data_IF_094737070783
#
_entry.id   IF_094737070783
#
_cell.length_a   1.000
_cell.length_b   1.000
_cell.length_c   1.000
_cell.angle_alpha   90.00
_cell.angle_beta   90.00
_cell.angle_gamma   90.00
#
_symmetry.space_group_name_H-M   'P 1'
#
loop_
_entity.id
_entity.type
_entity.pdbx_description
1 polymer ?
#
# COMPACT_ATOMS: atom_id res chain seq x y z
N UNK A 1 -62.13 39.33 -11.02
CA UNK A 1 -61.67 38.15 -10.29
C UNK A 1 -61.57 37.68 -12.22
N UNK A 2 -60.12 37.39 -12.45
CA UNK A 2 -59.31 36.52 -13.66
C UNK A 2 -58.11 36.29 -13.05
N UNK A 3 -57.90 34.89 -13.47
CA UNK A 3 -56.46 34.12 -13.28
C UNK A 3 -55.20 35.31 -14.01
N UNK A 4 -53.97 34.74 -13.96
CA UNK A 4 -53.03 34.81 -14.71
C UNK A 4 -51.63 33.41 -13.44
N UNK A 5 -51.50 33.18 -14.02
CA UNK A 5 -50.39 32.31 -14.05
C UNK A 5 -49.47 32.71 -14.08
N UNK A 6 -47.90 32.57 -12.91
CA UNK A 6 -46.14 32.84 -13.67
C UNK A 6 -45.20 31.72 -13.05
N UNK A 7 -45.39 30.87 -13.85
CA UNK A 7 -44.78 29.90 -13.40
C UNK A 7 -42.83 30.95 -13.97
N UNK A 8 -41.34 30.73 -13.10
CA UNK A 8 -40.70 31.36 -12.92
C UNK A 8 -39.42 29.86 -12.60
N UNK A 9 -39.28 29.44 -13.35
CA UNK A 9 -38.05 28.47 -12.87
C UNK A 9 -36.97 28.67 -12.43
N UNK A 10 -37.25 27.69 -10.94
CA UNK A 10 -35.65 27.73 -10.43
C UNK A 10 -35.04 26.89 -10.72
N UNK A 11 -34.21 26.72 -11.48
CA UNK A 11 -33.18 25.59 -11.77
C UNK A 11 -32.25 24.82 -10.39
N UNK A 12 -32.87 24.06 -10.51
CA UNK A 12 -32.27 22.57 -9.35
C UNK A 12 -31.01 22.32 -9.89
N UNK A 13 -29.84 22.69 -9.24
CA UNK A 13 -28.96 21.72 -9.38
C UNK A 13 -28.78 20.28 -8.78
N UNK A 14 -29.17 19.74 -10.00
CA UNK A 14 -29.14 18.50 -9.20
C UNK A 14 -27.73 17.80 -9.18
N UNK A 15 -26.57 17.99 -8.16
CA UNK A 15 -25.87 17.62 -7.63
C UNK A 15 -26.12 15.92 -7.41
N UNK A 16 -25.66 15.37 -8.58
CA UNK A 16 -25.92 13.71 -8.10
C UNK A 16 -24.60 13.10 -7.71
N UNK A 17 -25.43 12.98 -6.07
CA UNK A 17 -24.75 12.41 -5.21
C UNK A 17 -25.05 11.22 -5.16
N UNK A 18 -23.93 10.42 -6.01
CA UNK A 18 -24.11 8.63 -6.00
C UNK A 18 -24.30 8.27 -5.01
N UNK A 19 -25.34 7.41 -4.64
CA UNK A 19 -25.02 6.61 -3.00
C UNK A 19 -23.49 5.89 -3.40
N UNK A 20 -22.82 6.30 -2.33
CA UNK A 20 -21.34 5.98 -1.90
C UNK A 20 -21.70 4.56 -1.96
N UNK A 21 -21.11 3.71 -2.65
CA UNK A 21 -21.55 1.87 -2.70
C UNK A 21 -20.50 1.53 -1.14
N UNK A 22 -22.00 1.09 -0.54
CA UNK A 22 -21.07 0.20 0.97
C UNK A 22 -20.89 -1.20 0.55
N UNK A 23 -19.85 -1.06 -0.41
CA UNK A 23 -18.95 -2.53 -0.55
C UNK A 23 -17.56 -1.63 0.03
N UNK A 24 -17.08 -2.62 1.46
CA UNK A 24 -15.93 -2.25 2.03
C UNK A 24 -15.07 -3.26 1.53
N UNK A 25 -15.26 -4.06 0.39
CA UNK A 25 -14.68 -5.09 -0.30
C UNK A 25 -13.34 -3.80 -1.75
N UNK A 26 -13.55 -2.72 -1.74
CA UNK A 26 -13.09 -1.92 -2.38
C UNK A 26 -12.10 -0.94 -1.26
N UNK A 27 -11.28 -1.14 -0.43
CA UNK A 27 -10.95 -0.14 0.69
C UNK A 27 -9.75 0.38 -0.30
N UNK A 28 -9.53 1.64 -0.59
CA UNK A 28 -8.84 2.48 -1.67
C UNK A 28 -7.31 1.89 -0.66
N UNK A 29 -7.05 2.38 0.13
CA UNK A 29 -5.64 2.35 0.98
C UNK A 29 -5.67 1.66 2.26
N UNK A 30 -4.79 1.00 2.49
CA UNK A 30 -4.31 -0.01 3.99
C UNK A 30 -2.47 -0.01 4.21
N UNK A 31 -2.45 -0.10 5.22
CA UNK A 31 -1.54 -0.35 6.00
C UNK A 31 -0.90 -2.03 5.98
N UNK A 32 0.26 -2.26 5.48
CA UNK A 32 0.87 -3.44 6.20
C UNK A 32 1.57 -3.31 7.28
N UNK A 33 1.78 -4.19 8.21
CA UNK A 33 2.90 -3.86 9.16
C UNK A 33 3.53 -5.20 9.25
N UNK A 34 4.68 -5.38 8.98
CA UNK A 34 5.82 -6.33 9.35
C UNK A 34 6.51 -6.32 10.49
N UNK A 35 6.64 -6.62 11.47
CA UNK A 35 7.25 -6.92 12.44
C UNK A 35 8.48 -8.37 11.95
N UNK A 36 9.77 -8.02 12.41
CA UNK A 36 10.40 -8.79 12.04
C UNK A 36 11.51 -8.94 13.37
N UNK A 37 11.19 -10.27 14.21
CA UNK A 37 11.99 -10.81 15.45
C UNK A 37 13.20 -11.59 14.78
N UNK A 38 14.04 -11.27 16.10
CA UNK A 38 15.48 -11.82 15.80
C UNK A 38 16.32 -11.40 14.45
N UNK A 39 16.01 -10.22 14.69
CA UNK A 39 16.05 -9.09 13.57
C UNK A 39 17.99 -9.15 13.62
N UNK A 40 18.81 -9.09 14.48
CA UNK A 40 20.21 -9.38 14.55
C UNK A 40 21.16 -10.36 13.77
N UNK A 41 20.13 -11.64 13.82
CA UNK A 41 19.98 -12.73 12.99
C UNK A 41 20.17 -12.55 11.52
N UNK A 42 19.05 -11.87 11.22
CA UNK A 42 18.74 -11.35 10.02
C UNK A 42 19.77 -10.80 9.43
N UNK A 43 20.14 -9.21 10.07
CA UNK A 43 20.95 -8.15 10.23
C UNK A 43 22.39 -8.55 9.93
N UNK A 44 22.70 -9.69 10.53
CA UNK A 44 24.35 -10.54 10.61
C UNK A 44 24.38 -11.35 9.26
N UNK A 45 23.64 -11.41 9.11
CA UNK A 45 23.19 -12.30 7.21
C UNK A 45 23.38 -13.90 7.42
N UNK A 46 22.91 -13.99 9.26
CA UNK A 46 22.96 -15.69 9.58
C UNK A 46 21.97 -15.93 9.18
N UNK A 47 21.18 -16.63 8.09
CA UNK A 47 19.87 -17.26 8.26
C UNK A 47 19.23 -16.96 6.73
N UNK A 48 17.91 -16.45 6.61
CA UNK A 48 16.72 -16.71 5.29
C UNK A 48 17.32 -15.76 4.89
N UNK A 49 18.48 -15.04 3.38
CA UNK A 49 18.01 -14.00 2.84
C UNK A 49 17.17 -12.87 2.49
N UNK A 50 16.12 -13.56 2.23
CA UNK A 50 14.65 -12.87 2.11
C UNK A 50 13.15 -13.20 2.90
N UNK A 51 12.68 -12.19 3.53
CA UNK A 51 11.85 -12.94 4.27
C UNK A 51 10.49 -11.83 3.62
N UNK A 52 9.52 -12.48 3.78
CA UNK A 52 8.14 -11.80 3.40
C UNK A 52 7.41 -11.59 4.60
N UNK A 53 6.47 -10.72 4.68
CA UNK A 53 4.99 -10.25 5.82
C UNK A 53 3.93 -12.11 5.86
N UNK A 54 3.81 -12.55 6.19
CA UNK A 54 2.81 -13.72 6.72
C UNK A 54 1.78 -12.96 6.35
N UNK A 55 1.14 -11.93 7.35
CA UNK A 55 -0.13 -11.23 7.19
C UNK A 55 -0.11 -10.52 5.62
N UNK A 56 -1.16 -10.41 4.85
CA UNK A 56 -1.32 -9.91 3.53
C UNK A 56 -2.58 -8.67 3.68
N UNK A 57 -2.18 -7.38 3.11
CA UNK A 57 -3.55 -6.96 3.05
C UNK A 57 -4.23 -6.74 1.92
N UNK A 58 -5.76 -6.80 1.45
CA UNK A 58 -6.62 -6.48 0.63
C UNK A 58 -6.83 -5.22 0.43
N UNK A 59 -6.11 -4.72 -0.34
CA UNK A 59 -6.21 -3.12 -1.31
C UNK A 59 -6.96 -3.33 -2.23
N UNK A 60 -8.12 -2.86 -2.58
CA UNK A 60 -8.85 -2.50 -4.05
C UNK A 60 -8.97 -3.99 -4.76
N UNK A 61 -8.91 -5.20 -3.99
CA UNK A 61 -9.55 -6.85 -4.52
C UNK A 61 -7.69 -7.01 -4.68
N UNK A 62 -6.43 -6.47 -4.62
CA UNK A 62 -5.31 -7.42 -4.81
C UNK A 62 -5.22 -7.26 -3.23
N UNK A 63 -4.34 -8.57 -3.40
CA UNK A 63 -3.64 -8.34 -2.14
C UNK A 63 -1.93 -7.63 -1.93
N UNK A 64 -1.79 -7.42 -0.91
CA UNK A 64 -0.59 -6.52 -0.85
C UNK A 64 0.48 -7.20 0.39
N UNK A 65 1.57 -7.47 0.47
CA UNK A 65 2.59 -7.85 1.11
C UNK A 65 4.46 -6.77 0.84
N UNK A 66 4.26 -7.24 1.92
CA UNK A 66 6.20 -6.84 2.33
C UNK A 66 7.20 -7.82 1.95
N UNK A 67 8.53 -7.38 1.56
CA UNK A 67 9.66 -8.26 1.75
C UNK A 67 10.54 -7.60 1.81
N UNK A 68 11.72 -7.96 2.34
CA UNK A 68 12.92 -7.76 3.18
C UNK A 68 14.08 -8.62 2.51
N UNK A 69 14.89 -7.80 2.21
CA UNK A 69 16.07 -9.06 1.66
C UNK A 69 17.28 -8.17 1.70
N UNK A 70 18.42 -9.22 2.37
CA UNK A 70 19.53 -8.71 3.00
C UNK A 70 20.94 -8.71 2.16
N UNK A 71 21.14 -7.36 1.72
CA UNK A 71 21.82 -7.00 0.30
C UNK A 71 22.85 -6.19 1.21
N UNK A 72 23.89 -7.27 1.72
CA UNK A 72 25.47 -7.41 1.77
C UNK A 72 25.74 -6.09 3.40
N UNK A 73 25.42 -5.18 3.34
CA UNK A 73 25.88 -4.04 4.55
C UNK A 73 24.49 -3.38 4.69
N UNK A 74 23.64 -3.59 3.67
CA UNK A 74 22.02 -2.64 3.34
C UNK A 74 20.70 -3.41 3.74
N UNK A 75 19.65 -3.09 3.99
CA UNK A 75 18.50 -3.83 4.21
C UNK A 75 17.71 -3.32 3.03
N UNK A 76 17.40 -4.23 2.20
CA UNK A 76 16.32 -3.88 0.74
C UNK A 76 14.89 -4.01 1.36
N UNK A 77 14.17 -3.18 0.81
CA UNK A 77 12.54 -3.22 1.33
C UNK A 77 11.84 -3.11 -0.18
N UNK A 78 10.88 -4.01 -0.04
CA UNK A 78 10.02 -4.09 -1.25
C UNK A 78 8.25 -4.32 -0.82
N UNK A 79 7.47 -3.53 -1.52
CA UNK A 79 6.38 -3.82 -1.38
C UNK A 79 5.94 -4.75 -2.54
N UNK A 80 5.06 -5.77 -2.23
CA UNK A 80 4.35 -6.92 -3.38
C UNK A 80 2.77 -6.66 -3.70
N UNK A 81 2.45 -6.57 -4.81
CA UNK A 81 1.19 -6.72 -4.96
C UNK A 81 0.71 -8.12 -5.62
N UNK A 82 0.10 -8.96 -4.82
CA UNK A 82 -0.32 -10.25 -5.36
C UNK A 82 -1.14 -10.64 -6.38
N UNK A 83 -0.92 -9.91 -7.65
CA UNK A 83 -2.07 -10.30 -9.01
C UNK A 83 -1.69 -10.99 -9.44
N UNK A 84 -2.29 -11.86 -10.46
CA UNK A 84 -2.46 -13.21 -10.90
C UNK A 84 -0.59 -13.34 -11.68
N UNK A 85 -0.21 -14.15 -11.64
CA UNK A 85 1.22 -14.63 -12.29
C UNK A 85 1.20 -14.51 -13.37
N UNK A 86 -0.01 -15.79 -14.11
CA UNK A 86 -0.16 -15.78 -15.61
C UNK A 86 -1.43 -15.09 -16.53
N UNK A 87 -2.03 -14.30 -15.92
CA UNK A 87 -3.08 -12.92 -16.20
C UNK A 87 -2.10 -11.94 -16.52
N UNK A 88 -1.60 -11.93 -17.91
CA UNK A 88 -0.52 -10.36 -18.03
C UNK A 88 -1.64 -8.53 -18.28
N UNK A 89 -2.78 -9.37 -18.15
CA UNK A 89 -3.46 -8.15 -18.87
C UNK A 89 -4.03 -7.44 -17.37
N UNK A 90 -3.88 -7.80 -16.25
CA UNK A 90 -3.76 -6.97 -15.25
C UNK A 90 -2.68 -6.32 -14.40
N UNK A 91 -3.33 -4.98 -14.35
CA UNK A 91 -2.20 -3.71 -14.01
C UNK A 91 -2.72 -2.91 -12.40
N UNK A 92 -2.07 -2.42 -11.48
CA UNK A 92 -2.66 -1.71 -10.34
C UNK A 92 -1.26 -0.39 -10.41
N UNK A 93 -1.64 0.67 -10.66
CA UNK A 93 -0.96 1.62 -10.00
C UNK A 93 -1.55 1.94 -8.17
N UNK A 94 -0.29 2.64 -7.77
CA UNK A 94 -0.50 2.75 -6.52
C UNK A 94 0.53 3.86 -5.54
N UNK A 95 0.31 4.75 -5.35
CA UNK A 95 1.38 5.62 -3.95
C UNK A 95 1.18 4.47 -2.91
N UNK A 96 2.99 4.57 -2.63
CA UNK A 96 3.66 3.00 -1.75
C UNK A 96 4.44 4.10 -1.00
N UNK A 97 4.18 4.52 0.91
CA UNK A 97 5.51 4.89 1.31
C UNK A 97 5.85 3.74 2.41
N UNK A 98 6.82 3.88 2.78
CA UNK A 98 7.46 2.66 3.43
C UNK A 98 8.01 3.12 4.63
N UNK A 99 7.93 3.10 5.98
CA UNK A 99 8.58 4.01 6.81
C UNK A 99 9.00 2.84 8.08
N UNK A 100 10.10 2.57 9.09
CA UNK A 100 10.23 2.37 10.55
C UNK A 100 9.65 2.44 11.55
N UNK A 101 8.66 1.90 12.23
CA UNK A 101 8.52 2.59 13.42
C UNK A 101 9.81 2.64 14.46
N UNK A 102 9.56 4.13 15.47
CA UNK A 102 10.21 4.52 16.28
C UNK A 102 9.89 3.64 17.58
N UNK A 103 10.68 2.63 18.55
CA UNK A 103 10.20 1.88 19.46
C UNK A 103 10.28 2.98 20.89
N UNK A 104 10.36 3.93 20.39
CA UNK A 104 10.40 4.97 21.92
C UNK A 104 9.17 6.07 21.54
N UNK A 105 8.16 6.51 22.34
CA UNK A 105 7.30 7.72 22.13
C UNK A 105 8.26 8.91 22.17
N UNK A 106 8.13 9.69 20.78
CA UNK A 106 8.59 10.82 20.90
C UNK A 106 9.72 10.72 20.06
N UNK A 107 10.69 9.65 19.34
CA UNK A 107 10.87 9.66 18.38
C UNK A 107 10.51 9.53 16.80
N UNK A 108 10.91 9.98 16.28
CA UNK A 108 10.47 10.46 14.48
C UNK A 108 10.33 8.70 14.40
N UNK A 109 9.80 8.17 13.28
CA UNK A 109 9.98 7.50 12.49
C UNK A 109 10.79 7.55 11.62
N UNK A 110 11.24 6.49 10.78
CA UNK A 110 12.39 6.69 9.51
C UNK A 110 11.19 6.48 8.53
N UNK A 111 10.80 7.31 7.45
CA UNK A 111 10.34 7.10 6.15
C UNK A 111 10.56 7.53 5.07
N UNK A 112 10.78 6.75 4.09
CA UNK A 112 11.82 7.12 2.58
C UNK A 112 10.23 7.76 1.74
N UNK A 113 11.14 8.40 0.81
CA UNK A 113 9.96 9.88 -0.08
C UNK A 113 8.57 8.61 -0.84
N UNK A 114 7.80 9.33 -0.59
CA UNK A 114 6.54 8.59 -1.16
C UNK A 114 7.21 8.32 -2.67
N UNK A 115 6.83 7.30 -3.22
CA UNK A 115 6.67 6.40 -4.45
C UNK A 115 5.34 6.57 -5.43
N UNK A 116 5.16 7.93 -5.82
CA UNK A 116 3.81 8.13 -6.31
C UNK A 116 3.84 7.41 -7.51
N UNK A 117 2.61 6.71 -7.72
CA UNK A 117 1.97 6.22 -9.08
C UNK A 117 3.10 4.74 -9.53
N UNK A 118 3.22 4.11 -8.39
CA UNK A 118 3.93 2.57 -9.13
C UNK A 118 3.31 2.18 -9.68
N UNK A 119 3.49 1.43 -10.50
CA UNK A 119 3.10 0.64 -11.57
C UNK A 119 3.36 -0.71 -11.84
N UNK A 120 2.60 -1.69 -10.96
CA UNK A 120 2.54 -3.30 -10.71
C UNK A 120 1.55 -4.14 -11.89
N UNK A 121 2.27 -4.92 -12.16
CA UNK A 121 2.03 -5.91 -13.48
C UNK A 121 2.35 -7.30 -12.98
N UNK A 122 1.94 -8.52 -14.05
CA UNK A 122 2.43 -9.70 -13.26
C UNK A 122 3.90 -9.79 -13.70
N UNK A 123 4.67 -9.05 -15.07
CA UNK A 123 6.63 -8.88 -14.80
C UNK A 123 6.97 -8.15 -13.95
N UNK A 124 5.99 -7.32 -12.86
CA UNK A 124 6.58 -6.20 -12.15
C UNK A 124 5.39 -6.18 -10.95
N UNK A 125 5.96 -7.12 -9.87
CA UNK A 125 5.06 -6.99 -9.46
C UNK A 125 5.01 -6.69 -7.67
N UNK A 126 6.71 -6.49 -7.14
CA UNK A 126 7.21 -5.44 -6.35
C UNK A 126 8.11 -4.19 -6.66
N UNK A 127 7.76 -3.74 -5.71
CA UNK A 127 8.48 -2.62 -6.02
C UNK A 127 9.38 -2.24 -5.24
N UNK A 128 10.35 -1.43 -4.16
CA UNK A 128 11.30 -1.21 -3.75
C UNK A 128 12.43 -0.20 -3.88
N UNK A 129 13.12 -0.47 -2.80
CA UNK A 129 14.69 0.13 -2.86
C UNK A 129 15.48 -1.12 -2.54
N UNK A 130 16.45 -1.68 -3.16
CA UNK A 130 17.98 -2.81 -2.88
C UNK A 130 18.57 -1.68 -1.51
N UNK A 131 18.40 -0.81 -2.07
CA UNK A 131 19.34 -0.12 -0.47
C UNK A 131 18.61 1.03 -0.19
N UNK A 132 17.61 0.25 0.93
CA UNK A 132 16.46 0.66 2.01
C UNK A 132 17.15 2.12 2.71
N UNK A 133 18.23 0.97 3.67
CA UNK A 133 18.90 1.19 4.59
C UNK A 133 19.98 0.60 4.87
N UNK A 134 20.85 0.97 5.90
CA UNK A 134 22.54 0.44 6.24
C UNK A 134 21.66 -0.19 7.70
N UNK A 135 22.36 -1.45 8.07
CA UNK A 135 22.40 -2.23 8.97
C UNK A 135 22.60 -1.29 9.95
N UNK A 136 23.94 -1.04 10.07
CA UNK A 136 24.79 0.33 10.70
C UNK A 136 23.66 0.75 11.65
N UNK A 137 23.24 1.94 9.99
CA UNK A 137 22.65 3.10 10.68
C UNK A 137 21.04 2.73 11.45
N UNK A 138 20.12 1.62 11.09
CA UNK A 138 19.05 0.86 11.60
C UNK A 138 19.39 0.31 13.08
N UNK A 139 20.19 -0.11 12.82
CA UNK A 139 20.42 -0.93 14.54
C UNK A 139 21.11 0.53 15.42
N UNK A 140 21.38 1.55 15.00
CA UNK A 140 22.34 2.45 16.00
C UNK A 140 21.36 2.63 16.92
N UNK A 141 21.67 2.83 18.17
CA UNK A 141 20.25 2.44 19.72
C UNK A 141 20.58 4.26 20.05
N UNK A 142 20.86 5.28 18.85
CA UNK A 142 20.61 6.44 19.17
C UNK A 142 19.49 6.53 18.00
N UNK A 143 19.02 6.08 16.76
CA UNK A 143 17.92 6.13 16.50
C UNK A 143 16.42 6.20 16.68
N UNK A 144 16.71 4.62 17.39
CA UNK A 144 15.73 4.35 17.98
C UNK A 144 14.65 3.56 17.54
N UNK A 145 15.00 3.19 16.31
CA UNK A 145 14.25 1.77 15.52
C UNK A 145 14.26 0.68 15.64
N UNK A 146 15.49 0.02 16.65
CA UNK A 146 15.58 -1.12 16.48
C UNK A 146 15.40 -1.04 18.08
N UNK A 147 14.37 -2.42 18.60
CA UNK A 147 14.33 -2.70 19.50
C UNK A 147 15.34 -4.02 20.17
N UNK A 148 16.16 -3.52 20.88
CA UNK A 148 17.22 -3.84 21.92
C UNK A 148 17.12 -5.17 22.38
N UNK A 149 15.87 -5.07 23.23
CA UNK A 149 15.17 -5.92 24.45
C UNK A 149 14.36 -7.13 23.32
N UNK A 150 13.80 -6.64 22.56
CA UNK A 150 13.13 -7.92 21.88
C UNK A 150 13.64 -8.27 20.40
N UNK A 151 14.80 -7.87 20.05
CA UNK A 151 15.68 -8.00 19.11
C UNK A 151 14.82 -8.22 17.88
N UNK A 152 14.33 -6.90 17.47
CA UNK A 152 13.14 -6.76 16.56
C UNK A 152 12.98 -5.43 15.74
N UNK A 153 12.04 -5.07 15.19
CA UNK A 153 12.03 -3.84 13.75
C UNK A 153 10.85 -3.91 13.29
N UNK A 154 9.81 -3.27 13.24
CA UNK A 154 8.82 -2.76 13.14
C UNK A 154 8.75 -2.36 11.53
N UNK A 155 8.17 -2.39 10.56
CA UNK A 155 8.47 -1.98 8.95
C UNK A 155 6.64 -1.52 9.07
N UNK A 156 6.57 -0.83 8.09
CA UNK A 156 5.43 -0.51 7.65
C UNK A 156 5.07 0.18 6.72
N UNK A 157 4.46 -0.18 5.54
CA UNK A 157 3.89 0.27 4.29
C UNK A 157 2.70 1.06 4.16
N UNK A 158 2.16 2.19 3.92
CA UNK A 158 0.73 2.97 3.71
C UNK A 158 0.81 2.80 2.27
N UNK A 159 0.00 2.48 1.51
CA UNK A 159 -0.56 1.73 0.14
C UNK A 159 -1.99 2.65 -0.29
N UNK A 160 -1.88 3.39 -1.61
CA UNK A 160 -3.07 3.53 -1.65
C UNK A 160 -2.85 3.27 -3.03
N UNK A 161 -4.18 2.43 -3.80
CA UNK A 161 -4.24 1.79 -4.96
C UNK A 161 -5.56 2.45 -5.66
N UNK A 162 -4.57 3.42 -7.04
CA UNK A 162 -6.08 2.75 -7.92
C UNK A 162 -6.63 1.40 -7.99
N UNK A 163 -7.81 1.40 -9.33
CA UNK A 163 -9.04 0.78 -9.64
C UNK A 163 -8.07 -0.29 -10.40
N UNK A 164 -7.72 -1.62 -10.31
CA UNK A 164 -6.58 -2.00 -11.05
C UNK A 164 -7.62 -2.60 -12.23
N UNK A 165 -7.14 -2.67 -13.38
CA UNK A 165 -7.03 -3.22 -14.40
C UNK A 165 -7.03 -5.38 -15.04
N UNK A 166 -8.15 -5.10 -15.51
CA UNK A 166 -7.92 -6.76 -16.19
C UNK A 166 -8.37 -7.92 -14.81
N UNK A 167 -8.82 -7.59 -13.71
CA UNK A 167 -9.44 -8.08 -12.73
C UNK A 167 -10.75 -8.56 -12.83
N UNK A 168 -11.03 -9.75 -12.69
CA UNK A 168 -12.69 -10.25 -12.88
C UNK A 168 -12.95 -9.23 -12.15
N UNK A 169 -14.54 -8.58 -12.32
CA UNK A 169 -15.45 -8.01 -11.36
C UNK A 169 -14.63 -6.38 -11.48
N UNK A 170 -13.75 -5.81 -12.21
CA UNK A 170 -13.48 -4.74 -12.80
C UNK A 170 -14.16 -3.71 -13.51
N UNK A 171 -15.21 -4.74 -13.83
CA UNK A 171 -15.81 -3.90 -15.30
C UNK A 171 -17.83 -4.66 -14.77
N UNK A 172 -18.59 -4.12 -13.65
CA UNK A 172 -19.27 -2.80 -13.78
C UNK A 172 -19.31 -2.09 -14.13
N UNK A 173 -19.03 -1.92 -15.34
CA UNK A 173 -19.67 -0.50 -16.33
C UNK A 173 -21.01 -0.85 -16.35
N UNK A 174 -21.56 -0.23 -15.81
CA UNK A 174 -22.41 0.53 -15.86
C UNK A 174 -22.74 1.26 -17.73
N UNK A 175 -22.91 0.36 -18.21
CA UNK A 175 -23.79 1.01 -19.77
C UNK A 175 -25.64 0.77 -19.39
N UNK A 176 -25.57 1.27 -18.59
CA UNK A 176 -27.40 1.50 -18.69
C UNK A 176 -27.64 2.43 -19.57
N UNK A 177 -27.56 2.20 -20.69
CA UNK A 177 -28.80 3.28 -21.29
C UNK A 177 -28.18 4.07 -22.32
N UNK A 178 -27.74 4.71 -23.30
CA UNK A 178 -27.83 5.33 -24.18
C UNK A 178 -28.72 4.64 -25.43
N UNK A 179 -30.00 5.46 -25.68
CA UNK A 179 -30.77 5.08 -26.46
C UNK A 179 -30.40 5.76 -27.86
#
# INVERSE_FOLDING_TARGET
>A
MVNAVNRGLALNRETSIRPQEKDGKYKRSGQIVFRVNEFAAFAGGTGQKRMISDNSQSINGLNWRMALEHSGTELALFVLCEGDENDKAWSCLASVRKSIVACKFGNQCFAEEEKKRALFHAESREKGSKSFIKFAQLMDPNNGWYDGQEDAVTFIADIVAERPNGMPGAFERHFAGQR
#
